data_IF_784689193728
#
_entry.id   IF_784689193728
#
_cell.length_a   1.000
_cell.length_b   1.000
_cell.length_c   1.000
_cell.angle_alpha   90.00
_cell.angle_beta   90.00
_cell.angle_gamma   90.00
#
_symmetry.space_group_name_H-M   'P 1'
#
loop_
_entity.id
_entity.type
_entity.pdbx_description
1 polymer ?
#
# COMPACT_ATOMS: atom_id res chain seq x y z
N UNK A 1 -11.38 -19.38 46.30
CA UNK A 1 -11.44 -18.30 44.94
C UNK A 1 -10.41 -18.28 44.25
N UNK A 2 -9.74 -18.98 43.19
CA UNK A 2 -9.18 -18.22 42.49
C UNK A 2 -9.25 -16.80 41.91
N UNK A 3 -8.20 -15.75 41.87
CA UNK A 3 -8.63 -14.74 40.79
C UNK A 3 -7.70 -15.47 39.07
N UNK A 4 -8.86 -15.22 38.54
CA UNK A 4 -8.64 -16.01 36.83
C UNK A 4 -7.51 -14.95 36.69
N UNK A 5 -6.21 -14.95 35.70
CA UNK A 5 -5.88 -13.42 35.37
C UNK A 5 -5.86 -13.84 33.59
N UNK A 6 -6.36 -12.88 33.91
CA UNK A 6 -6.77 -13.04 31.96
C UNK A 6 -5.68 -12.35 31.22
N UNK A 7 -4.71 -13.35 30.54
CA UNK A 7 -3.76 -13.60 30.26
C UNK A 7 -3.95 -11.97 28.53
N UNK A 8 -2.87 -11.15 28.86
CA UNK A 8 -3.01 -10.39 27.77
C UNK A 8 -2.72 -10.95 26.99
N UNK A 9 -3.49 -10.61 25.91
CA UNK A 9 -3.23 -11.43 24.25
C UNK A 9 -2.52 -10.31 23.90
N UNK A 10 -0.69 -10.47 23.19
CA UNK A 10 -0.23 -9.20 22.80
C UNK A 10 -0.48 -9.38 21.50
N UNK A 11 -1.57 -8.04 20.90
CA UNK A 11 -1.80 -7.82 19.87
C UNK A 11 -0.62 -7.88 18.47
N UNK A 12 -0.34 -8.79 18.01
CA UNK A 12 0.29 -8.71 17.28
C UNK A 12 -0.38 -8.31 16.02
N UNK A 13 0.16 -6.93 15.63
CA UNK A 13 -0.66 -6.17 14.30
C UNK A 13 -0.95 -6.82 13.20
N UNK A 14 -1.56 -7.85 12.54
CA UNK A 14 -1.43 -8.64 11.50
C UNK A 14 -1.34 -7.35 10.53
N UNK A 15 -0.08 -7.15 9.62
CA UNK A 15 0.24 -5.98 8.52
C UNK A 15 -0.87 -7.04 7.58
N UNK A 16 -1.64 -7.12 7.55
CA UNK A 16 -3.03 -7.35 6.86
C UNK A 16 -2.59 -6.73 5.36
N UNK A 17 -1.82 -7.35 4.07
CA UNK A 17 -2.17 -6.80 3.35
C UNK A 17 -3.64 -6.50 1.85
N UNK A 18 -3.98 -5.63 2.09
CA UNK A 18 -5.22 -5.02 1.37
C UNK A 18 -5.02 -4.95 -0.42
N UNK A 19 -5.73 -5.70 -1.18
CA UNK A 19 -5.91 -5.46 -2.27
C UNK A 19 -7.09 -4.64 -3.46
N UNK A 20 -6.75 -3.44 -3.78
CA UNK A 20 -7.49 -3.08 -4.32
C UNK A 20 -7.40 -3.41 -5.58
N UNK A 21 -8.55 -3.41 -6.36
CA UNK A 21 -8.99 -3.72 -7.77
C UNK A 21 -9.28 -2.52 -8.72
N UNK A 22 -8.61 -1.88 -9.41
CA UNK A 22 -8.77 -0.46 -10.36
C UNK A 22 -8.58 -0.82 -11.84
N UNK A 23 -9.38 0.09 -12.50
CA UNK A 23 -9.42 -0.19 -14.02
C UNK A 23 -8.90 1.24 -14.44
N UNK A 24 -7.62 1.03 -15.22
CA UNK A 24 -7.14 2.42 -15.81
C UNK A 24 -7.54 2.64 -17.32
N UNK A 25 -7.60 3.45 -17.58
CA UNK A 25 -7.44 3.55 -19.19
C UNK A 25 -6.23 3.59 -19.88
N UNK A 26 -6.69 3.07 -20.87
CA UNK A 26 -5.52 2.17 -22.03
C UNK A 26 -4.11 3.27 -22.04
N UNK A 27 -4.16 4.62 -22.08
CA UNK A 27 -3.50 5.53 -22.56
C UNK A 27 -2.09 6.02 -21.04
N UNK A 28 -3.02 5.45 -19.88
CA UNK A 28 -2.54 5.93 -18.34
C UNK A 28 -1.67 4.42 -18.55
N UNK A 29 -2.27 3.15 -18.74
CA UNK A 29 -1.65 1.84 -18.41
C UNK A 29 -0.39 1.35 -19.22
N UNK A 30 -0.44 2.18 -20.77
CA UNK A 30 1.21 2.47 -21.70
C UNK A 30 2.09 3.80 -21.10
N UNK A 31 1.79 4.45 -20.38
CA UNK A 31 2.47 5.13 -19.41
C UNK A 31 3.14 4.35 -18.47
N UNK A 32 2.00 3.70 -17.85
CA UNK A 32 3.00 2.89 -16.53
C UNK A 32 3.58 1.97 -17.15
N UNK A 33 3.37 1.27 -17.78
CA UNK A 33 4.20 0.37 -18.63
C UNK A 33 5.11 0.67 -19.41
N UNK A 34 5.63 2.03 -20.12
CA UNK A 34 6.54 2.26 -20.35
C UNK A 34 7.92 3.01 -19.10
N UNK A 35 6.90 3.37 -18.30
CA UNK A 35 7.93 3.34 -16.79
C UNK A 35 8.46 2.34 -15.80
N UNK A 36 7.94 1.03 -16.33
CA UNK A 36 8.08 0.07 -15.84
C UNK A 36 9.04 -0.70 -16.36
N UNK A 37 8.88 -0.68 -17.74
CA UNK A 37 9.68 -1.10 -18.88
C UNK A 37 11.34 -0.29 -18.32
N UNK A 38 11.03 1.34 -18.29
CA UNK A 38 12.50 1.61 -18.28
C UNK A 38 12.73 1.37 -16.95
N UNK A 39 12.36 1.06 -15.70
CA UNK A 39 12.50 0.86 -14.53
C UNK A 39 12.90 -0.89 -14.19
N UNK A 40 12.95 -1.31 -14.91
CA UNK A 40 13.00 -3.19 -14.47
C UNK A 40 12.07 -3.01 -13.91
N UNK A 41 10.82 -3.15 -13.50
CA UNK A 41 10.33 -3.46 -12.24
C UNK A 41 8.25 -3.67 -13.03
N UNK A 42 7.56 -4.09 -12.62
CA UNK A 42 6.50 -4.82 -13.21
C UNK A 42 5.21 -3.36 -12.57
N UNK A 43 4.31 -2.96 -13.56
CA UNK A 43 3.03 -2.16 -13.29
C UNK A 43 3.07 -2.14 -11.79
N UNK A 44 2.65 -2.93 -11.29
CA UNK A 44 1.88 -3.03 -9.75
C UNK A 44 3.28 -2.80 -8.93
N UNK A 45 4.39 -2.66 -9.11
CA UNK A 45 5.34 -1.80 -8.28
C UNK A 45 5.20 -0.32 -8.95
N UNK A 46 5.19 -0.20 -10.02
CA UNK A 46 4.95 1.25 -9.90
C UNK A 46 3.78 2.00 -9.67
N UNK A 47 2.66 1.44 -9.89
CA UNK A 47 1.50 1.70 -8.81
C UNK A 47 1.54 2.15 -7.61
N UNK A 48 2.47 0.82 -6.82
CA UNK A 48 2.35 1.03 -5.48
C UNK A 48 3.49 2.15 -5.05
N UNK A 49 4.55 2.59 -5.78
CA UNK A 49 5.13 3.72 -5.27
C UNK A 49 4.62 5.15 -5.87
N UNK A 50 3.68 4.75 -6.63
CA UNK A 50 3.14 6.74 -7.01
C UNK A 50 2.07 6.66 -5.60
N UNK A 51 1.64 5.40 -5.32
CA UNK A 51 0.78 5.11 -4.28
C UNK A 51 1.53 6.18 -3.03
N UNK A 52 1.99 5.88 -2.52
CA UNK A 52 2.80 6.36 -1.77
C UNK A 52 3.26 7.44 -1.79
N UNK A 53 3.78 7.74 -2.74
CA UNK A 53 4.30 9.29 -2.93
C UNK A 53 3.01 10.39 -3.15
N UNK A 54 1.73 9.82 -3.30
CA UNK A 54 0.48 10.65 -3.72
C UNK A 54 0.24 10.99 -2.70
N UNK A 55 0.14 9.97 -1.56
CA UNK A 55 -0.13 10.08 -0.18
C UNK A 55 1.01 11.38 0.95
N UNK A 56 1.88 10.74 0.46
CA UNK A 56 2.96 11.81 1.06
C UNK A 56 2.52 12.88 0.63
N UNK A 57 2.42 13.37 -0.79
CA UNK A 57 2.53 14.88 -1.21
C UNK A 57 0.95 15.41 -0.84
N UNK A 58 -0.09 14.03 -0.37
CA UNK A 58 -1.33 15.28 -0.12
C UNK A 58 -1.39 15.69 1.34
N UNK A 59 -0.22 15.11 2.18
CA UNK A 59 -0.25 15.14 3.52
C UNK A 59 0.60 15.76 4.13
N UNK A 60 0.66 17.55 3.36
CA UNK A 60 1.50 18.16 3.83
C UNK A 60 1.32 18.92 5.45
N UNK A 61 0.81 18.10 5.84
CA UNK A 61 -0.15 19.07 7.26
C UNK A 61 -0.55 18.77 8.72
N UNK A 62 0.20 17.27 8.87
CA UNK A 62 0.27 17.30 10.81
C UNK A 62 1.51 18.10 11.06
N UNK A 63 1.56 18.81 11.37
CA UNK A 63 2.29 19.63 12.57
C UNK A 63 1.41 20.12 13.12
#
# INVERSE_FOLDING_TARGET
MPPTSHKLIRQTKVNVACRASVTFPPELYEALEAIARSKKVSVAWVVRDAAEKYVANEHPGSK
#
